data_IF_577312655703
#
_entry.id   IF_577312655703
#
_cell.length_a   1.000
_cell.length_b   1.000
_cell.length_c   1.000
_cell.angle_alpha   90.00
_cell.angle_beta   90.00
_cell.angle_gamma   90.00
#
_symmetry.space_group_name_H-M   'P 1'
#
loop_
_entity.id
_entity.type
_entity.pdbx_description
1 polymer ?
#
# COMPACT_ATOMS: atom_id res chain seq x y z
N UNK A 1 19.13 -9.13 -12.82
CA UNK A 1 18.69 -8.15 -11.94
C UNK A 1 17.39 -8.93 -10.99
N UNK A 2 17.37 -8.43 -9.90
CA UNK A 2 16.48 -8.84 -8.18
C UNK A 2 15.26 -8.08 -9.08
N UNK A 3 14.15 -8.65 -9.18
CA UNK A 3 12.37 -7.95 -9.42
C UNK A 3 12.28 -7.51 -7.91
N UNK A 4 11.54 -6.27 -8.39
CA UNK A 4 11.14 -5.51 -7.34
C UNK A 4 9.95 -6.63 -6.44
N UNK A 5 10.23 -6.08 -5.14
CA UNK A 5 9.29 -6.55 -4.22
C UNK A 5 7.74 -5.91 -3.97
N UNK A 6 6.68 -6.28 -4.45
CA UNK A 6 5.74 -5.54 -4.08
C UNK A 6 5.08 -6.06 -2.89
N UNK A 7 3.93 -5.76 -1.75
CA UNK A 7 3.67 -6.43 -0.73
C UNK A 7 2.29 -5.79 -0.72
N UNK A 8 1.23 -6.90 -1.11
CA UNK A 8 0.47 -6.50 -0.93
C UNK A 8 -0.78 -7.12 0.29
N UNK A 9 -1.21 -6.20 1.01
CA UNK A 9 -2.23 -6.26 1.89
C UNK A 9 -3.59 -6.66 1.29
N UNK A 10 -3.96 -6.90 1.54
CA UNK A 10 -6.11 -7.01 1.12
C UNK A 10 -6.39 -8.53 1.27
N UNK A 11 -7.74 -7.96 2.51
CA UNK A 11 -8.36 -9.41 2.94
C UNK A 11 -8.97 -10.24 1.72
N UNK A 12 -9.20 -9.99 0.60
CA UNK A 12 -10.29 -9.99 -0.47
C UNK A 12 -9.15 -11.08 -1.30
N UNK A 13 -9.49 -12.74 -1.50
CA UNK A 13 -8.82 -13.63 -1.86
C UNK A 13 -8.88 -13.02 -3.61
N UNK A 14 -9.48 -13.26 -4.50
CA UNK A 14 -9.81 -12.79 -5.45
C UNK A 14 -9.19 -11.39 -6.18
N UNK A 15 -9.10 -10.71 -4.92
CA UNK A 15 -8.57 -9.31 -5.19
C UNK A 15 -6.76 -9.67 -4.93
N UNK A 16 -6.08 -10.42 -3.81
CA UNK A 16 -4.82 -10.86 -3.72
C UNK A 16 -4.39 -11.94 -4.94
N UNK A 17 -5.25 -12.34 -6.04
CA UNK A 17 -4.93 -13.73 -7.19
C UNK A 17 -4.64 -12.49 -8.14
N UNK A 18 -6.05 -11.62 -8.20
CA UNK A 18 -5.36 -10.60 -9.55
C UNK A 18 -4.43 -9.61 -9.42
N UNK A 19 -4.12 -9.04 -8.38
CA UNK A 19 -2.90 -8.09 -8.27
C UNK A 19 -1.67 -9.15 -7.72
N UNK A 20 -1.48 -10.22 -7.69
CA UNK A 20 -0.65 -11.35 -7.53
C UNK A 20 -0.05 -11.50 -9.12
N UNK A 21 -0.99 -12.01 -9.29
CA UNK A 21 -0.87 -12.15 -11.00
C UNK A 21 -0.51 -11.21 -12.38
N UNK A 22 -1.10 -9.94 -12.26
CA UNK A 22 -0.74 -9.06 -12.84
C UNK A 22 0.35 -8.57 -12.40
N UNK A 23 1.08 -8.51 -11.12
CA UNK A 23 2.35 -8.13 -10.72
C UNK A 23 3.52 -9.32 -11.06
N UNK A 24 2.98 -9.66 -11.12
CA UNK A 24 4.24 -11.47 -11.62
C UNK A 24 4.22 -11.59 -12.95
N UNK A 25 3.66 -11.30 -14.04
CA UNK A 25 3.32 -11.08 -15.30
C UNK A 25 3.89 -9.87 -16.00
N UNK A 26 4.07 -8.85 -15.04
CA UNK A 26 4.43 -8.01 -15.13
C UNK A 26 6.05 -7.24 -14.67
N UNK A 27 6.55 -8.57 -14.17
CA UNK A 27 8.03 -8.44 -13.53
C UNK A 27 8.59 -8.28 -12.42
N UNK A 28 7.12 -8.12 -11.43
CA UNK A 28 7.08 -7.79 -9.90
C UNK A 28 7.10 -9.22 -9.20
N UNK A 29 7.98 -9.03 -7.67
CA UNK A 29 7.95 -10.51 -7.46
C UNK A 29 6.46 -10.07 -5.86
N UNK A 30 5.17 -10.60 -6.40
CA UNK A 30 4.27 -9.66 -5.11
C UNK A 30 4.33 -10.95 -3.65
N UNK A 31 4.65 -10.07 -2.79
CA UNK A 31 4.00 -11.11 -1.53
C UNK A 31 2.87 -10.91 -1.06
N UNK A 32 1.93 -11.60 -0.63
CA UNK A 32 0.65 -11.50 -0.30
C UNK A 32 0.15 -11.54 1.30
N UNK A 33 -0.34 -10.65 2.28
CA UNK A 33 -1.12 -10.96 3.49
C UNK A 33 -2.38 -10.59 2.98
N UNK A 34 -3.11 -10.91 3.95
CA UNK A 34 -4.68 -10.90 4.14
C UNK A 34 -4.71 -10.31 5.18
N UNK A 35 -4.05 -9.20 5.87
CA UNK A 35 -4.60 -8.50 7.41
C UNK A 35 -3.56 -7.08 7.37
N UNK A 36 -3.98 -6.28 7.97
CA UNK A 36 -2.96 -4.99 8.52
C UNK A 36 -1.63 -5.46 9.63
N UNK A 37 -1.99 -6.42 10.37
CA UNK A 37 -1.01 -7.18 11.41
C UNK A 37 0.43 -8.68 10.85
N UNK A 38 -0.39 -8.62 10.18
CA UNK A 38 0.06 -9.80 8.89
C UNK A 38 0.98 -9.40 7.75
N UNK A 39 0.50 -7.80 7.37
CA UNK A 39 0.91 -7.09 6.55
C UNK A 39 1.96 -6.54 7.21
N UNK A 40 1.65 -5.56 8.27
CA UNK A 40 2.89 -5.20 8.91
C UNK A 40 4.09 -5.74 9.32
N UNK A 41 3.89 -7.15 9.98
CA UNK A 41 5.07 -7.96 10.40
C UNK A 41 5.97 -8.75 9.03
N UNK A 42 5.21 -9.14 8.02
CA UNK A 42 5.89 -9.17 6.87
C UNK A 42 6.54 -7.71 6.24
N UNK A 43 6.36 -6.79 5.93
CA UNK A 43 6.48 -5.54 5.76
C UNK A 43 8.13 -5.43 6.75
N UNK A 44 8.36 -5.55 7.90
CA UNK A 44 9.31 -5.55 8.65
C UNK A 44 10.74 -6.26 8.20
N UNK A 45 10.00 -7.92 7.82
CA UNK A 45 10.88 -8.78 7.82
C UNK A 45 11.43 -9.11 6.02
N UNK A 46 10.85 -8.33 5.35
CA UNK A 46 10.92 -8.30 3.88
C UNK A 46 11.63 -7.10 3.29
N UNK A 47 11.56 -6.02 3.83
CA UNK A 47 11.61 -4.29 3.44
C UNK A 47 10.99 -4.13 1.92
N UNK A 48 9.82 -4.37 1.59
CA UNK A 48 9.50 -4.59 0.34
C UNK A 48 10.14 -3.24 -0.61
N UNK A 49 9.82 -3.24 -1.81
CA UNK A 49 10.30 -1.86 -2.48
C UNK A 49 8.75 -0.52 -2.69
N UNK A 50 7.79 -1.48 -2.66
CA UNK A 50 6.57 -0.65 -2.74
C UNK A 50 5.39 -1.60 -1.73
N UNK A 51 4.28 -0.93 -1.49
CA UNK A 51 3.33 -1.66 -0.75
C UNK A 51 1.91 -1.28 -1.21
N UNK A 52 1.15 -2.33 -1.88
CA UNK A 52 -0.11 -1.88 -2.31
C UNK A 52 -1.24 -2.18 -0.60
N UNK A 53 -1.93 -1.40 -0.52
CA UNK A 53 -2.57 -1.51 0.64
C UNK A 53 -4.38 -1.47 0.96
N UNK A 54 -4.94 -2.31 0.90
CA UNK A 54 -6.41 -1.76 1.11
C UNK A 54 -6.49 -1.76 3.01
N UNK A 55 -7.16 -0.86 2.83
CA UNK A 55 -8.19 0.28 4.27
C UNK A 55 -8.80 -0.55 5.01
N UNK A 56 -10.18 -1.00 4.27
CA UNK A 56 -10.94 -1.61 4.56
C UNK A 56 -11.00 -3.02 4.69
N UNK A 57 -10.29 -3.51 5.95
CA UNK A 57 -10.18 -4.96 6.57
C UNK A 57 -10.44 -4.91 7.81
N UNK A 58 -11.08 -5.89 8.67
CA UNK A 58 -11.50 -6.50 9.54
C UNK A 58 -10.52 -6.28 10.69
N UNK A 59 -10.16 -6.43 11.95
CA UNK A 59 -9.34 -6.26 12.81
C UNK A 59 -8.62 -4.93 13.06
N UNK A 60 -7.31 -5.28 13.05
CA UNK A 60 -6.52 -4.14 12.76
C UNK A 60 -6.35 -3.50 11.42
N UNK A 61 -7.37 -2.72 11.27
CA UNK A 61 -7.66 -1.61 9.69
C UNK A 61 -6.81 -1.56 9.34
N UNK A 62 -6.67 -1.00 7.49
CA UNK A 62 -5.57 -0.80 7.25
C UNK A 62 -4.99 0.60 7.45
N UNK A 63 -5.85 1.72 7.48
CA UNK A 63 -5.83 2.91 8.43
C UNK A 63 -4.63 2.70 9.55
N UNK A 64 -4.83 1.91 10.47
CA UNK A 64 -4.08 1.68 11.61
C UNK A 64 -1.97 1.02 10.99
N UNK A 65 -2.61 0.38 9.94
CA UNK A 65 -1.33 -0.36 9.59
C UNK A 65 -0.26 1.00 8.76
N UNK A 66 -1.65 1.76 7.91
CA UNK A 66 -0.68 2.95 6.99
C UNK A 66 0.00 3.24 7.97
N UNK A 67 -0.87 4.09 9.20
CA UNK A 67 -0.12 4.75 10.27
C UNK A 67 1.17 4.09 10.65
N UNK A 68 1.20 2.81 11.25
CA UNK A 68 2.48 2.27 11.68
C UNK A 68 3.11 2.43 10.83
N UNK A 69 3.29 1.97 9.70
CA UNK A 69 4.20 2.17 8.45
C UNK A 69 4.80 3.91 8.35
N UNK A 70 4.19 4.81 8.53
CA UNK A 70 4.41 5.77 8.56
C UNK A 70 5.30 6.57 10.04
N UNK A 71 5.14 5.45 10.87
CA UNK A 71 5.75 5.87 11.83
C UNK A 71 7.37 5.15 12.08
N UNK A 72 7.01 3.89 11.39
CA UNK A 72 8.67 3.22 11.50
C UNK A 72 9.66 4.00 11.00
N UNK A 73 10.79 4.11 11.63
CA UNK A 73 11.77 4.62 11.10
C UNK A 73 12.54 4.02 9.66
N UNK A 74 12.09 2.43 9.57
CA UNK A 74 12.86 1.81 8.32
C UNK A 74 11.94 1.96 7.18
N UNK A 75 10.60 1.84 7.77
CA UNK A 75 9.49 1.20 6.62
C UNK A 75 8.82 2.87 5.94
N UNK A 76 8.79 4.24 6.57
CA UNK A 76 8.16 5.24 6.42
C UNK A 76 8.69 5.80 4.88
N UNK A 77 10.03 4.93 4.34
CA UNK A 77 10.44 5.53 3.58
C UNK A 77 9.87 4.90 1.74
N UNK A 78 9.28 3.86 2.28
CA UNK A 78 8.47 2.77 1.20
C UNK A 78 7.28 3.15 0.71
N UNK A 79 7.13 3.61 -0.81
CA UNK A 79 5.99 4.20 -1.55
C UNK A 79 5.05 3.72 -1.23
N UNK A 80 3.75 3.77 -0.76
CA UNK A 80 2.61 2.73 -0.14
C UNK A 80 1.29 3.56 -1.39
N UNK A 81 0.39 2.25 -1.77
CA UNK A 81 -0.77 2.75 -2.95
C UNK A 81 -1.46 1.92 -2.12
N UNK A 82 -2.91 2.99 -1.60
CA UNK A 82 -3.97 2.56 -1.43
C UNK A 82 -4.66 2.42 -2.64
N UNK A 83 -5.50 1.21 -2.54
CA UNK A 83 -6.46 0.48 -3.64
C UNK A 83 -7.58 -0.44 -2.34
N UNK A 84 -8.19 0.97 -2.60
CA UNK A 84 -9.27 0.39 -1.72
C UNK A 84 -11.02 0.53 -2.34
N UNK A 85 -12.04 -0.22 -1.62
CA UNK A 85 -13.62 0.73 -1.85
C UNK A 85 -13.74 1.68 -1.72
N UNK A 86 -13.01 2.61 -0.35
CA UNK A 86 -13.42 3.66 0.39
C UNK A 86 -12.69 4.88 -0.55
N UNK A 87 -13.53 5.87 -0.59
CA UNK A 87 -13.35 6.95 -1.57
C UNK A 87 -12.02 7.62 -1.01
N UNK A 88 -11.73 8.11 -1.89
CA UNK A 88 -9.82 8.79 -1.07
C UNK A 88 -10.32 10.04 0.14
N UNK A 89 -11.27 10.82 -0.38
CA UNK A 89 -11.89 11.76 0.21
C UNK A 89 -12.13 11.68 1.72
N UNK A 90 -12.72 10.27 1.74
CA UNK A 90 -12.73 9.74 3.41
C UNK A 90 -12.00 9.54 3.97
N UNK A 91 -10.59 8.48 3.10
CA UNK A 91 -9.38 8.10 3.65
C UNK A 91 -8.93 9.52 3.82
N UNK A 92 -8.58 11.01 3.53
CA UNK A 92 -7.99 11.95 3.89
C UNK A 92 -8.76 12.60 5.23
N UNK A 93 -10.10 12.10 5.02
CA UNK A 93 -10.32 12.92 6.50
C UNK A 93 -9.92 12.20 7.59
N UNK A 94 -9.72 10.72 7.35
CA UNK A 94 -9.60 10.54 8.39
C UNK A 94 -8.61 11.05 8.72
N UNK A 95 -7.03 10.53 7.82
CA UNK A 95 -5.73 11.22 7.78
C UNK A 95 -5.56 12.40 9.01
N UNK A 96 -6.40 13.25 8.66
CA UNK A 96 -6.88 14.45 8.93
C UNK A 96 -6.84 14.37 10.56
N UNK A 97 -7.83 13.62 10.88
CA UNK A 97 -8.49 13.59 11.95
C UNK A 97 -7.51 13.32 13.04
N UNK A 98 -6.69 12.10 12.86
CA UNK A 98 -5.61 11.21 13.29
C UNK A 98 -4.46 12.13 13.73
N UNK A 99 -4.51 13.22 12.61
CA UNK A 99 -2.84 14.10 12.39
C UNK A 99 -3.32 15.08 13.91
N UNK A 100 -4.74 15.65 14.23
CA UNK A 100 -5.31 16.50 15.39
C UNK A 100 -5.34 15.98 15.99
N UNK A 101 -6.03 14.39 16.84
CA UNK A 101 -6.12 14.04 18.06
C UNK A 101 -4.98 13.19 18.32
N UNK A 102 -3.93 13.20 17.76
CA UNK A 102 -2.59 12.25 18.53
C UNK A 102 -1.59 13.27 18.39
N UNK A 103 -1.89 14.15 17.63
CA UNK A 103 -0.30 15.25 17.35
C UNK A 103 0.66 14.60 16.15
N UNK A 104 -0.09 13.10 15.27
CA UNK A 104 0.75 12.27 14.90
C UNK A 104 1.36 13.93 12.91
N UNK A 105 1.89 13.35 12.44
CA UNK A 105 2.11 13.73 11.44
C UNK A 105 2.32 12.75 10.13
N UNK A 106 1.22 12.00 9.81
CA UNK A 106 1.05 11.43 8.88
C UNK A 106 0.66 11.64 7.53
N UNK A 107 1.71 11.97 6.49
CA UNK A 107 1.69 11.80 5.28
C UNK A 107 0.44 11.36 4.33
N UNK A 108 0.04 11.90 3.14
CA UNK A 108 -0.68 11.13 2.25
C UNK A 108 -0.22 10.61 1.73
N UNK A 109 -0.81 9.24 1.33
CA UNK A 109 0.36 7.95 0.52
C UNK A 109 0.40 8.34 -0.60
N UNK A 110 1.61 7.88 -1.44
CA UNK A 110 2.02 8.21 -2.63
C UNK A 110 1.34 8.25 -3.78
N UNK A 111 0.14 7.45 -3.82
CA UNK A 111 -1.42 7.09 -4.72
C UNK A 111 -2.41 6.55 -3.71
N UNK A 112 -3.49 6.87 -4.66
CA UNK A 112 -4.62 6.04 -3.95
C UNK A 112 -5.70 5.88 -5.41
N UNK A 113 -5.95 4.89 -5.21
CA UNK A 113 -6.71 3.81 -6.24
C UNK A 113 -8.04 3.72 -5.65
N UNK A 114 -9.20 4.21 -6.14
CA UNK A 114 -10.23 3.24 -5.71
C UNK A 114 -10.61 1.81 -6.56
N UNK A 115 -11.40 0.50 -5.84
CA UNK A 115 -11.64 -0.57 -6.34
C UNK A 115 -12.90 -0.17 -7.00
N UNK A 116 -13.15 -1.27 -8.17
CA UNK A 116 -12.21 -1.80 -8.80
C UNK A 116 -11.22 -1.13 -9.80
N UNK A 117 -9.79 -1.89 -9.56
CA UNK A 117 -8.83 -1.04 -10.47
C UNK A 117 -8.90 -1.36 -11.94
N UNK A 118 -7.82 -0.30 -12.67
CA UNK A 118 -8.03 -1.01 -14.26
C UNK A 118 -6.29 -1.47 -13.88
N UNK A 119 -6.06 -2.47 -14.65
CA UNK A 119 -4.37 -2.87 -15.18
C UNK A 119 -3.75 -2.15 -15.29
N UNK A 120 -3.93 -1.67 -16.46
CA UNK A 120 -3.40 -0.78 -16.87
C UNK A 120 -2.64 0.59 -16.37
N UNK A 121 -3.51 1.28 -15.73
CA UNK A 121 -3.75 2.47 -14.87
C UNK A 121 -3.05 1.97 -13.33
N UNK A 122 -3.17 0.94 -12.89
CA UNK A 122 -2.40 0.46 -11.50
C UNK A 122 -0.82 0.38 -11.93
N UNK A 123 -0.36 -0.76 -13.15
CA UNK A 123 0.33 -0.35 -13.64
C UNK A 123 1.70 0.64 -13.90
N UNK A 124 0.72 1.68 -14.51
CA UNK A 124 1.16 2.94 -14.35
C UNK A 124 1.93 3.37 -13.70
N UNK A 125 0.68 3.35 -12.56
CA UNK A 125 0.86 4.19 -10.83
C UNK A 125 2.21 3.77 -10.37
N UNK A 126 2.46 2.05 -10.46
CA UNK A 126 3.32 1.77 -9.48
C UNK A 126 4.98 1.93 -10.36
N UNK A 127 4.82 1.72 -11.62
CA UNK A 127 6.05 2.40 -12.45
C UNK A 127 6.45 3.75 -11.99
N UNK A 128 5.59 4.56 -11.96
CA UNK A 128 5.87 6.14 -11.61
C UNK A 128 6.35 5.98 -10.26
N UNK A 129 6.67 5.16 -9.24
CA UNK A 129 6.93 5.26 -8.18
C UNK A 129 8.39 4.69 -8.56
N UNK A 130 8.61 3.82 -8.77
CA UNK A 130 10.19 3.39 -9.09
C UNK A 130 11.13 4.71 -10.14
N UNK A 131 10.49 5.14 -11.02
CA UNK A 131 10.81 6.34 -12.05
C UNK A 131 10.72 7.51 -11.26
N UNK A 132 9.99 7.84 -10.20
CA UNK A 132 10.43 9.06 -9.67
C UNK A 132 11.50 9.68 -9.36
N UNK A 133 12.70 8.82 -8.85
CA UNK A 133 13.92 9.08 -8.29
C UNK A 133 14.63 9.58 -9.10
N UNK A 134 14.04 9.03 -10.83
CA UNK A 134 15.32 9.71 -11.69
C UNK A 134 14.43 11.37 -12.17
N UNK A 135 13.33 11.27 -12.34
CA UNK A 135 12.21 12.12 -12.44
C UNK A 135 13.21 13.89 -11.32
N UNK A 136 13.73 14.20 -10.63
CA UNK A 136 13.51 15.26 -9.67
C UNK A 136 13.90 17.11 -10.20
#
# INVERSE_FOLDING_TARGET
>A
MKKKKILIVDDELDMRIFLSTLLETSGYKPVMTRDGKEGFQKARNIVPDLIILDIMMPGEGGVYMYRQLKMDKVLNKIPVIILSAVACKTFNHYIKMLNVRQDDNIPAPEAYMEKPPEAAVLLRVIEDQFSSETNC
#
